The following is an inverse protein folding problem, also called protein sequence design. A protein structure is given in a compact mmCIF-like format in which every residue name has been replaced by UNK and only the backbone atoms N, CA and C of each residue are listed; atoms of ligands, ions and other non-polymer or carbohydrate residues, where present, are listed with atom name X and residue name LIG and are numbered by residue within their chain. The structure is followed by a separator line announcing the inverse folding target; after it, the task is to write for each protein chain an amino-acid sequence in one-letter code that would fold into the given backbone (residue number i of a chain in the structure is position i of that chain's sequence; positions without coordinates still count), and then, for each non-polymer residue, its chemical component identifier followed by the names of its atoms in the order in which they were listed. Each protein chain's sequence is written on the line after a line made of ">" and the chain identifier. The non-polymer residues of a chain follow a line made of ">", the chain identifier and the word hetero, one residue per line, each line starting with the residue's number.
data_IF_251040962982
#
_entry.id   IF_251040962982
#
_cell.length_a   1.000
_cell.length_b   1.000
_cell.length_c   1.000
_cell.angle_alpha   90.00
_cell.angle_beta   90.00
_cell.angle_gamma   90.00
#
_symmetry.space_group_name_H-M   'P 1'
#
loop_
_entity.id
_entity.type
_entity.pdbx_description
1 polymer ?
#
# COMPACT_ATOMS: atom_id res chain seq x y z
N UNK A 1 -15.09 24.79 23.95
CA UNK A 1 -15.07 25.01 22.93
C UNK A 1 -13.33 25.05 22.40
N UNK A 2 -12.99 24.46 20.98
CA UNK A 2 -11.52 24.44 20.45
C UNK A 2 -11.74 25.74 19.24
N UNK A 3 -10.59 26.28 20.13
CA UNK A 3 -11.01 27.61 18.66
C UNK A 3 -10.45 27.05 17.55
N UNK A 4 -11.00 27.17 16.03
CA UNK A 4 -10.43 26.47 15.25
C UNK A 4 -9.82 27.93 14.77
N UNK A 5 -8.60 27.83 14.61
CA UNK A 5 -7.59 28.94 14.00
C UNK A 5 -7.85 28.84 12.52
N UNK A 6 -8.41 29.99 12.02
CA UNK A 6 -8.99 30.12 10.55
C UNK A 6 -7.71 31.04 10.38
N UNK A 7 -7.30 30.40 9.16
CA UNK A 7 -6.27 30.79 7.79
C UNK A 7 -6.69 31.57 6.87
N UNK A 8 -6.97 32.70 8.03
CA UNK A 8 -7.69 34.15 7.10
C UNK A 8 -6.02 34.90 6.51
N UNK A 9 -5.22 34.59 5.59
CA UNK A 9 -4.46 35.25 4.61
C UNK A 9 -5.16 35.07 3.09
N UNK A 10 -4.21 35.56 2.14
CA UNK A 10 -4.11 34.99 0.49
C UNK A 10 -3.63 33.63 0.67
N UNK A 11 -4.84 32.48 0.71
CA UNK A 11 -4.17 31.29 0.45
C UNK A 11 -4.08 30.65 -0.53
N UNK A 12 -2.91 30.40 -0.88
CA UNK A 12 -2.56 29.39 -1.99
C UNK A 12 -2.34 27.88 -1.34
N UNK A 13 -2.88 27.10 -2.25
CA UNK A 13 -2.97 26.06 -1.86
C UNK A 13 -1.97 25.03 -2.74
N UNK A 14 -1.03 24.85 -2.27
CA UNK A 14 -0.06 24.00 -2.75
C UNK A 14 -0.06 22.20 -3.05
N UNK A 15 -0.51 21.72 -4.14
CA UNK A 15 -0.73 20.59 -4.32
C UNK A 15 0.19 19.69 -4.07
N UNK A 16 1.15 18.95 -3.50
CA UNK A 16 1.73 17.97 -3.84
C UNK A 16 1.49 16.51 -4.65
N UNK A 17 1.39 16.33 -5.39
CA UNK A 17 1.52 14.74 -6.35
C UNK A 17 2.37 14.03 -6.59
N UNK A 18 2.99 12.82 -6.74
CA UNK A 18 4.12 11.82 -7.02
C UNK A 18 4.96 12.14 -8.20
N UNK A 19 3.91 12.69 -9.25
CA UNK A 19 4.17 13.14 -10.38
C UNK A 19 4.46 14.64 -10.89
N UNK A 20 3.87 15.95 -10.16
CA UNK A 20 3.89 16.94 -9.89
C UNK A 20 3.82 17.84 -9.27
N UNK A 21 4.10 19.37 -8.71
CA UNK A 21 3.32 19.98 -8.43
C UNK A 21 2.59 21.51 -8.56
N UNK A 22 1.10 21.45 -7.66
CA UNK A 22 0.38 22.30 -8.45
C UNK A 22 0.09 23.33 -7.48
N UNK A 23 -0.21 24.44 -8.04
CA UNK A 23 -0.39 25.66 -7.07
C UNK A 23 -1.78 26.57 -7.27
N UNK A 24 -2.63 26.14 -6.81
CA UNK A 24 -4.15 26.35 -7.03
C UNK A 24 -4.22 27.77 -6.16
N UNK A 25 -5.30 28.93 -6.70
CA UNK A 25 -5.58 29.68 -6.18
C UNK A 25 -6.50 30.03 -5.20
N UNK A 26 -7.49 29.13 -4.84
CA UNK A 26 -8.36 29.00 -4.19
C UNK A 26 -8.79 27.57 -3.07
N UNK A 27 -9.54 27.75 -2.37
CA UNK A 27 -10.33 26.58 -1.82
C UNK A 27 -11.17 25.70 -2.52
N UNK A 28 -11.97 26.48 -3.26
CA UNK A 28 -12.97 25.97 -4.12
C UNK A 28 -12.53 25.28 -5.42
N UNK A 29 -11.63 25.48 -5.89
CA UNK A 29 -10.68 25.14 -7.16
C UNK A 29 -10.08 23.96 -6.90
N UNK A 30 -9.55 23.90 -5.25
CA UNK A 30 -9.12 22.30 -4.59
C UNK A 30 -9.60 21.71 -4.44
N UNK A 31 -10.90 22.06 -4.03
CA UNK A 31 -11.74 20.96 -3.53
C UNK A 31 -13.17 20.60 -4.84
N UNK A 32 -13.07 21.23 -6.11
CA UNK A 32 -13.36 20.74 -6.90
C UNK A 32 -13.01 19.92 -7.85
N UNK A 33 -11.44 19.78 -7.53
CA UNK A 33 -10.39 19.14 -8.34
C UNK A 33 -10.19 17.99 -7.23
N UNK A 34 -9.88 17.77 -6.04
CA UNK A 34 -9.20 16.92 -5.51
C UNK A 34 -10.49 16.23 -4.11
N UNK A 35 -12.14 16.47 -4.69
CA UNK A 35 -12.58 16.42 -3.10
C UNK A 35 -12.41 17.48 -2.01
N UNK A 36 -13.24 16.91 -0.70
CA UNK A 36 -13.35 17.31 0.43
C UNK A 36 -11.83 16.89 0.70
N UNK A 37 -11.46 18.26 1.89
CA UNK A 37 -10.09 18.07 2.53
C UNK A 37 -10.29 18.00 3.85
N UNK A 38 -9.15 17.07 4.81
CA UNK A 38 -9.66 17.29 6.56
C UNK A 38 -7.99 17.36 6.70
N UNK A 39 -8.08 17.98 8.02
CA UNK A 39 -6.27 18.73 8.44
C UNK A 39 -6.38 17.45 8.63
N UNK A 40 -5.71 16.60 8.72
CA UNK A 40 -4.71 15.31 9.15
C UNK A 40 -3.40 15.92 9.58
N UNK A 41 -2.58 14.57 10.36
CA UNK A 41 -1.60 14.76 10.59
C UNK A 41 -0.35 13.74 9.84
N UNK A 42 0.44 14.38 8.96
CA UNK A 42 1.57 13.22 8.16
C UNK A 42 2.84 13.69 9.02
N UNK A 43 3.62 12.19 9.61
CA UNK A 43 5.09 12.51 9.50
C UNK A 43 5.25 13.31 11.00
N UNK A 44 4.07 13.81 11.81
CA UNK A 44 4.00 14.51 12.71
C UNK A 44 3.51 16.49 12.49
N UNK A 45 3.56 16.87 10.73
CA UNK A 45 3.05 17.62 10.46
C UNK A 45 1.41 17.71 10.17
N UNK A 46 1.11 19.34 10.58
CA UNK A 46 -0.55 19.14 10.47
C UNK A 46 -0.79 19.73 8.80
N UNK A 47 -1.14 18.82 7.60
CA UNK A 47 -1.81 19.02 6.63
C UNK A 47 -3.15 18.89 6.08
N UNK A 48 -3.48 19.55 5.12
CA UNK A 48 -4.55 19.31 4.40
C UNK A 48 -4.20 18.06 3.50
N UNK A 49 -5.14 16.98 3.90
CA UNK A 49 -5.22 15.94 2.97
C UNK A 49 -6.72 15.98 2.57
N UNK A 50 -6.50 15.26 1.04
CA UNK A 50 -7.76 14.91 0.40
C UNK A 50 -8.12 13.57 0.48
N UNK A 51 -9.75 13.87 1.05
CA UNK A 51 -10.39 11.98 1.27
C UNK A 51 -10.10 11.14 0.28
N UNK A 52 -9.70 11.59 -0.95
CA UNK A 52 -9.89 10.77 -2.21
C UNK A 52 -8.91 10.09 -2.20
N UNK A 53 -7.57 10.97 -2.04
CA UNK A 53 -6.08 10.82 -1.45
C UNK A 53 -5.87 9.85 -0.44
N UNK A 54 -6.11 10.12 0.32
CA UNK A 54 -6.54 9.23 1.79
C UNK A 54 -7.10 7.34 1.36
N UNK A 55 -8.46 7.78 1.23
CA UNK A 55 -9.25 6.33 0.79
C UNK A 55 -8.55 5.83 -0.37
N UNK A 56 -7.71 6.48 -1.30
CA UNK A 56 -6.68 5.52 -2.62
C UNK A 56 -5.69 5.15 -1.35
N UNK A 57 -5.01 5.67 -1.03
CA UNK A 57 -3.78 5.45 -0.31
C UNK A 57 -4.20 4.29 0.77
N UNK A 58 -5.04 3.91 1.72
CA UNK A 58 -6.00 3.48 2.23
C UNK A 58 -6.12 1.67 1.47
N UNK A 59 -6.80 1.77 0.05
CA UNK A 59 -6.88 1.09 -0.41
C UNK A 59 -5.82 -0.44 -1.12
N UNK A 60 -5.27 1.41 -1.63
CA UNK A 60 -3.88 0.64 -1.93
C UNK A 60 -3.12 -0.38 -1.08
N UNK A 61 -2.71 0.30 0.24
CA UNK A 61 -2.11 -0.57 1.53
C UNK A 61 -3.10 -1.90 1.78
N UNK A 62 -4.69 -1.53 2.01
CA UNK A 62 -5.13 -2.91 2.08
C UNK A 62 -5.46 -3.57 0.80
N UNK A 63 -5.15 -3.24 -0.26
CA UNK A 63 -5.11 -4.50 -1.07
C UNK A 63 -3.33 -5.24 -1.49
N UNK A 64 -2.40 -4.36 -1.09
CA UNK A 64 -0.57 -4.71 -0.83
C UNK A 64 -0.72 -6.38 0.28
N UNK A 65 -1.21 -5.85 1.50
CA UNK A 65 -1.41 -6.39 2.81
C UNK A 65 -2.24 -7.74 2.37
N UNK A 66 -3.42 -7.81 1.83
CA UNK A 66 -4.23 -8.90 1.60
C UNK A 66 -3.56 -9.21 0.42
N UNK A 67 -2.53 -9.20 -0.25
CA UNK A 67 -1.91 -9.37 -1.33
C UNK A 67 -0.67 -10.39 -0.48
N UNK A 68 -0.10 -9.70 -0.09
CA UNK A 68 0.96 -10.32 1.14
C UNK A 68 0.59 -11.38 1.82
N UNK A 69 -0.70 -11.17 2.50
CA UNK A 69 -1.06 -12.20 3.29
C UNK A 69 -1.58 -13.80 2.65
N UNK A 70 -1.94 -13.61 1.40
CA UNK A 70 -2.58 -14.33 0.42
C UNK A 70 -0.72 -15.23 -0.03
N UNK A 71 0.30 -14.58 -0.25
CA UNK A 71 1.48 -14.95 -0.97
C UNK A 71 2.04 -16.07 0.16
N UNK A 72 1.92 -15.53 1.48
CA UNK A 72 2.55 -15.91 2.53
C UNK A 72 1.86 -17.32 3.34
N UNK A 73 0.65 -17.17 3.35
CA UNK A 73 -0.51 -18.33 3.03
C UNK A 73 0.31 -19.30 2.16
N UNK A 74 0.11 -18.96 0.87
CA UNK A 74 0.49 -19.66 0.01
C UNK A 74 2.51 -20.42 0.17
N UNK A 75 3.07 -19.90 0.62
CA UNK A 75 4.51 -20.49 0.99
C UNK A 75 3.82 -21.30 1.65
N UNK A 76 3.79 -21.37 3.20
CA UNK A 76 2.89 -22.11 4.05
C UNK A 76 2.28 -23.35 3.86
N UNK A 77 1.42 -23.29 3.03
CA UNK A 77 1.11 -24.28 2.20
C UNK A 77 1.88 -25.43 1.33
N UNK A 78 2.27 -25.23 0.77
CA UNK A 78 3.82 -25.91 0.18
C UNK A 78 5.01 -26.37 0.90
N UNK A 79 5.10 -25.18 1.71
CA UNK A 79 6.07 -25.94 3.01
C UNK A 79 5.28 -26.90 3.64
N UNK A 80 4.21 -27.17 4.22
CA UNK A 80 3.11 -28.24 4.93
C UNK A 80 3.37 -29.30 3.80
N UNK A 81 3.16 -29.90 2.54
CA UNK A 81 3.01 -30.38 0.94
C UNK A 81 4.78 -31.23 1.49
N UNK A 82 5.89 -30.11 1.38
CA UNK A 82 7.03 -30.84 1.37
C UNK A 82 7.03 -31.59 3.32
N UNK A 83 6.47 -31.34 4.12
CA UNK A 83 6.69 -31.64 4.80
C UNK A 83 5.96 -33.03 5.01
N UNK A 84 4.62 -32.88 4.52
CA UNK A 84 4.04 -34.01 4.77
C UNK A 84 5.00 -35.18 3.54
N UNK A 85 4.90 -34.86 2.07
CA UNK A 85 6.08 -35.51 1.90
C UNK A 85 7.42 -35.99 2.17
N UNK A 86 7.81 -35.75 3.08
CA UNK A 86 8.95 -36.44 3.53
C UNK A 86 8.72 -37.31 4.33
N UNK A 87 7.81 -37.66 4.68
CA UNK A 87 7.34 -39.02 5.29
C UNK A 87 6.99 -39.87 4.32
N UNK A 88 7.13 -39.73 3.22
CA UNK A 88 7.17 -41.18 2.18
C UNK A 88 8.76 -41.72 1.99
N UNK A 89 8.55 -42.75 1.26
CA UNK A 89 9.58 -43.75 1.29
C UNK A 89 10.64 -43.35 0.18
N UNK A 90 9.82 -43.46 -0.97
CA UNK A 90 9.74 -42.81 -2.06
C UNK A 90 10.21 -41.38 -2.84
N UNK A 91 10.93 -40.67 -2.42
CA UNK A 91 10.84 -38.95 -3.31
C UNK A 91 11.43 -38.90 -4.12
N UNK A 92 10.56 -38.01 -5.06
CA UNK A 92 10.79 -37.76 -6.66
C UNK A 92 11.69 -35.87 -6.25
N UNK A 93 12.65 -36.21 -6.50
CA UNK A 93 13.81 -34.92 -6.25
C UNK A 93 12.90 -34.02 -7.61
N UNK A 94 12.81 -34.68 -8.03
CA UNK A 94 11.90 -33.17 -9.76
C UNK A 94 10.72 -32.79 -8.97
N UNK A 95 9.81 -33.44 -8.17
CA UNK A 95 8.43 -33.08 -7.41
C UNK A 95 9.10 -32.05 -6.12
N UNK A 96 9.70 -32.46 -6.06
CA UNK A 96 10.97 -31.09 -4.23
C UNK A 96 11.18 -30.20 -5.00
N UNK A 97 12.15 -30.28 -6.22
CA UNK A 97 12.86 -28.88 -6.64
C UNK A 97 11.39 -27.97 -7.41
N UNK A 98 10.55 -28.64 -7.82
CA UNK A 98 9.37 -27.55 -8.15
C UNK A 98 8.70 -27.21 -7.37
N UNK A 99 8.52 -27.77 -6.14
CA UNK A 99 7.65 -26.84 -5.08
C UNK A 99 9.22 -25.77 -4.16
N UNK A 100 10.10 -26.27 -4.14
CA UNK A 100 10.81 -24.94 -3.86
C UNK A 100 11.01 -23.53 -4.89
N UNK A 101 10.80 -24.11 -5.86
CA UNK A 101 11.03 -23.04 -6.80
C UNK A 101 9.44 -22.36 -7.04
N UNK A 102 8.30 -23.05 -6.37
CA UNK A 102 7.12 -22.19 -6.31
C UNK A 102 7.29 -21.23 -5.19
N UNK A 103 8.12 -21.69 -4.10
CA UNK A 103 8.16 -20.99 -2.78
C UNK A 103 8.93 -19.91 -3.24
N UNK A 104 10.12 -20.46 -3.71
CA UNK A 104 11.43 -18.74 -4.27
C UNK A 104 10.67 -18.08 -4.78
N UNK A 105 9.87 -18.76 -5.89
CA UNK A 105 9.20 -17.43 -6.54
C UNK A 105 8.16 -16.48 -5.82
N UNK A 106 7.49 -17.21 -5.13
CA UNK A 106 6.59 -16.31 -4.08
C UNK A 106 7.18 -15.35 -3.10
N UNK A 107 8.31 -15.85 -2.51
CA UNK A 107 9.08 -14.79 -1.82
C UNK A 107 9.92 -13.65 -2.91
N UNK A 108 10.45 -13.83 -3.42
CA UNK A 108 10.53 -12.89 -4.79
C UNK A 108 9.23 -11.55 -5.04
N UNK A 109 8.26 -12.26 -4.50
CA UNK A 109 7.05 -11.47 -5.07
C UNK A 109 7.05 -10.69 -3.64
N UNK A 110 7.36 -11.24 -2.14
CA UNK A 110 7.25 -10.28 -0.97
C UNK A 110 8.47 -9.64 -0.95
N UNK A 111 9.68 -9.75 -1.38
CA UNK A 111 11.07 -9.24 -1.72
C UNK A 111 10.99 -8.17 -2.30
N UNK A 112 10.47 -8.09 -3.63
CA UNK A 112 10.09 -7.13 -4.25
C UNK A 112 9.71 -5.91 -4.18
N UNK A 113 10.84 -4.61 -4.15
CA UNK A 113 9.42 -3.38 -3.57
C UNK A 113 8.52 -3.31 -3.97
N UNK A 114 7.79 -2.16 -2.94
CA UNK A 114 6.52 -2.06 -3.52
C UNK A 114 6.03 -1.75 -5.00
N UNK A 115 5.46 -2.36 -5.50
CA UNK A 115 4.91 -2.59 -7.10
C UNK A 115 4.38 -0.96 -6.79
N UNK A 116 5.14 0.16 -7.18
CA UNK A 116 4.74 1.78 -7.73
C UNK A 116 3.59 1.40 -8.51
N UNK A 117 2.78 1.45 -8.18
CA UNK A 117 1.03 1.41 -8.81
C UNK A 117 0.85 3.11 -9.21
#
# INVERSE_FOLDING_TARGET
>A
MKKSRSCEGSETYTVVAWDKIEVLSSKKELEQKYGRFYCGEVEGYSALVSYKSCLTFCFVNATKDFINAAYKKYIRELQNALNDYSSFLEKDPLFIAQIHEKINTFKNFLNKEPINI
#
